data_IF_623814562195
#
_entry.id   IF_623814562195
#
_cell.length_a   1.000
_cell.length_b   1.000
_cell.length_c   1.000
_cell.angle_alpha   90.00
_cell.angle_beta   90.00
_cell.angle_gamma   90.00
#
_symmetry.space_group_name_H-M   'P 1'
#
loop_
_entity.id
_entity.type
_entity.pdbx_description
1 polymer ?
#
# COMPACT_ATOMS: atom_id res chain seq x y z
N UNK A 1 -34.33 48.13 -51.91
CA UNK A 1 -33.12 47.95 -51.36
C UNK A 1 -32.57 47.51 -50.37
N UNK A 2 -31.39 47.03 -50.54
CA UNK A 2 -31.00 46.32 -48.72
C UNK A 2 -30.91 47.14 -47.48
N UNK A 3 -31.80 47.40 -46.55
CA UNK A 3 -31.37 48.49 -45.51
C UNK A 3 -29.69 48.25 -44.54
N UNK A 4 -29.45 49.37 -44.65
CA UNK A 4 -27.96 49.69 -44.04
C UNK A 4 -27.91 48.65 -42.43
N UNK A 5 -29.19 49.15 -42.25
CA UNK A 5 -28.99 48.20 -40.65
C UNK A 5 -28.95 46.98 -40.59
N UNK A 6 -29.65 46.30 -41.53
CA UNK A 6 -29.29 44.40 -41.78
C UNK A 6 -28.26 44.61 -41.96
N UNK A 7 -27.42 45.32 -43.00
CA UNK A 7 -26.14 44.56 -42.95
C UNK A 7 -24.91 45.18 -42.51
N UNK A 8 -25.29 45.87 -41.24
CA UNK A 8 -24.41 46.23 -40.19
C UNK A 8 -24.68 44.80 -39.18
N UNK A 9 -25.97 44.87 -38.89
CA UNK A 9 -26.68 43.89 -37.87
C UNK A 9 -25.80 42.18 -38.39
N UNK A 10 -26.10 42.28 -39.39
CA UNK A 10 -25.20 40.73 -40.24
C UNK A 10 -23.83 40.90 -40.32
N UNK A 11 -23.41 41.49 -40.38
CA UNK A 11 -21.56 42.02 -40.03
C UNK A 11 -21.26 41.89 -38.46
N UNK A 12 -22.12 42.85 -37.53
CA UNK A 12 -21.63 42.35 -35.92
C UNK A 12 -22.05 40.88 -35.86
N UNK A 13 -23.35 39.59 -36.42
CA UNK A 13 -23.31 38.75 -35.80
C UNK A 13 -22.09 38.22 -36.50
N UNK A 14 -21.74 38.23 -37.85
CA UNK A 14 -20.52 38.12 -38.44
C UNK A 14 -19.10 37.92 -37.30
N UNK A 15 -19.03 38.97 -36.78
CA UNK A 15 -17.81 39.12 -35.99
C UNK A 15 -17.95 38.71 -34.90
N UNK A 16 -18.46 38.73 -33.96
CA UNK A 16 -19.11 38.14 -32.48
C UNK A 16 -18.83 36.54 -32.99
N UNK A 17 -19.48 36.06 -34.01
CA UNK A 17 -19.32 34.47 -34.24
C UNK A 17 -18.41 33.75 -34.23
N UNK A 18 -17.50 34.91 -34.74
CA UNK A 18 -15.92 34.72 -35.42
C UNK A 18 -15.07 34.79 -34.12
N UNK A 19 -15.55 35.82 -32.68
CA UNK A 19 -14.78 36.18 -32.05
C UNK A 19 -15.00 34.93 -30.80
N UNK A 20 -16.40 34.30 -30.79
CA UNK A 20 -16.03 33.57 -29.67
C UNK A 20 -16.03 31.65 -29.94
N UNK A 21 -15.72 31.22 -31.62
CA UNK A 21 -15.21 30.74 -32.26
C UNK A 21 -13.27 30.40 -31.87
N UNK A 22 -13.25 31.81 -31.82
CA UNK A 22 -11.31 32.07 -31.66
C UNK A 22 -11.09 31.59 -30.31
N UNK A 23 -12.01 32.13 -29.73
CA UNK A 23 -11.84 32.15 -27.94
C UNK A 23 -12.23 30.61 -27.12
N UNK A 24 -13.54 30.05 -27.85
CA UNK A 24 -14.10 28.74 -27.50
C UNK A 24 -13.12 27.55 -28.25
N UNK A 25 -12.59 27.48 -29.42
CA UNK A 25 -12.01 26.43 -30.37
C UNK A 25 -10.45 25.83 -28.92
N UNK A 26 -9.95 26.41 -29.28
CA UNK A 26 -9.26 25.79 -27.88
C UNK A 26 -9.62 25.14 -26.71
N UNK A 27 -10.31 25.88 -25.94
CA UNK A 27 -10.75 25.77 -24.69
C UNK A 27 -11.44 24.31 -25.13
N UNK A 28 -12.83 23.85 -26.27
CA UNK A 28 -12.95 22.60 -26.75
C UNK A 28 -11.77 21.67 -27.11
N UNK A 29 -10.73 22.00 -27.81
CA UNK A 29 -9.82 21.05 -27.82
C UNK A 29 -8.58 20.64 -26.41
N UNK A 30 -8.55 21.44 -25.73
CA UNK A 30 -8.14 21.07 -24.50
C UNK A 30 -8.82 20.24 -23.78
N UNK A 31 -10.39 20.36 -23.48
CA UNK A 31 -11.09 19.38 -23.03
C UNK A 31 -11.31 17.96 -23.16
N UNK A 32 -10.90 18.46 -24.60
CA UNK A 32 -11.43 16.82 -25.76
C UNK A 32 -9.42 16.22 -25.41
N UNK A 33 -8.92 16.55 -25.63
CA UNK A 33 -7.11 16.62 -24.77
C UNK A 33 -7.23 15.54 -23.64
N UNK A 34 -7.93 16.57 -22.69
CA UNK A 34 -7.84 15.67 -21.13
C UNK A 34 -8.98 14.87 -20.97
N UNK A 35 -10.10 15.24 -21.33
CA UNK A 35 -11.06 13.30 -21.55
C UNK A 35 -10.29 12.53 -21.98
N UNK A 36 -9.41 12.31 -23.36
CA UNK A 36 -8.64 11.53 -23.83
C UNK A 36 -7.76 10.54 -22.51
N UNK A 37 -6.74 12.00 -22.38
CA UNK A 37 -5.77 11.74 -21.13
C UNK A 37 -6.24 10.88 -19.84
N UNK A 38 -7.44 11.18 -19.32
CA UNK A 38 -8.83 11.18 -18.11
C UNK A 38 -8.50 9.53 -18.98
N UNK A 39 -9.45 9.11 -19.98
CA UNK A 39 -9.27 7.47 -20.59
C UNK A 39 -8.34 6.81 -20.59
N UNK A 40 -7.16 7.38 -21.06
CA UNK A 40 -5.77 6.37 -20.83
C UNK A 40 -5.39 6.40 -19.17
N UNK A 41 -5.37 7.29 -18.28
CA UNK A 41 -5.11 6.75 -17.01
C UNK A 41 -6.09 5.85 -16.71
N UNK A 42 -7.34 6.25 -16.32
CA UNK A 42 -8.23 4.97 -16.51
C UNK A 42 -8.03 3.74 -17.05
N UNK A 43 -7.88 3.58 -17.99
CA UNK A 43 -7.27 2.36 -18.37
C UNK A 43 -5.93 1.67 -18.19
N UNK A 44 -5.18 2.45 -17.32
CA UNK A 44 -3.75 2.29 -17.28
C UNK A 44 -3.54 1.70 -15.60
N UNK A 45 -5.10 2.30 -14.83
CA UNK A 45 -5.11 2.06 -13.50
C UNK A 45 -6.09 1.20 -13.38
N UNK A 46 -6.64 0.44 -14.09
CA UNK A 46 -7.84 -0.92 -14.27
C UNK A 46 -6.48 -1.97 -14.38
N UNK A 47 -5.62 -1.90 -15.55
CA UNK A 47 -4.53 -2.67 -15.85
C UNK A 47 -3.78 -3.35 -14.54
N UNK A 48 -3.04 -1.96 -14.13
CA UNK A 48 -2.63 -2.28 -12.47
C UNK A 48 -3.32 -2.75 -11.60
N UNK A 49 -4.06 -2.52 -11.16
CA UNK A 49 -4.87 -2.92 -10.03
C UNK A 49 -5.52 -4.32 -10.64
N UNK A 50 -5.62 -5.17 -11.75
CA UNK A 50 -5.38 -6.59 -12.04
C UNK A 50 -3.78 -7.18 -12.07
N UNK A 51 -2.86 -6.58 -12.52
CA UNK A 51 -1.84 -7.04 -12.10
C UNK A 51 -0.85 -6.97 -10.60
N UNK A 52 -1.50 -6.26 -9.85
CA UNK A 52 -1.46 -6.45 -8.66
C UNK A 52 -2.31 -7.04 -7.81
N UNK A 53 -3.48 -7.56 -8.25
CA UNK A 53 -4.88 -8.60 -7.64
C UNK A 53 -3.80 -9.76 -8.20
N UNK A 54 -3.20 -9.97 -9.27
CA UNK A 54 -2.70 -11.33 -9.70
C UNK A 54 -1.40 -11.96 -8.67
N UNK A 55 -0.62 -10.59 -8.83
CA UNK A 55 0.23 -10.78 -7.98
C UNK A 55 0.48 -11.21 -6.55
N UNK A 56 -0.63 -10.59 -5.96
CA UNK A 56 -1.08 -10.77 -4.53
C UNK A 56 -1.89 -12.24 -4.79
N UNK A 57 -2.69 -12.69 -5.61
CA UNK A 57 -2.43 -14.33 -5.84
C UNK A 57 -1.81 -14.94 -5.76
N UNK A 58 -0.32 -14.75 -6.40
CA UNK A 58 0.64 -15.32 -7.04
C UNK A 58 1.06 -15.77 -5.06
N UNK A 59 1.09 -14.80 -4.59
CA UNK A 59 1.57 -14.27 -3.32
C UNK A 59 1.04 -15.58 -2.30
N UNK A 60 -0.11 -15.28 -2.18
CA UNK A 60 -1.05 -16.25 -1.58
C UNK A 60 -0.47 -17.37 -2.07
N UNK A 61 -0.88 -17.49 -3.21
CA UNK A 61 -0.66 -19.23 -3.60
C UNK A 61 1.16 -19.82 -3.51
N UNK A 62 2.11 -19.23 -3.24
CA UNK A 62 3.38 -19.42 -3.08
C UNK A 62 2.94 -19.12 -1.69
N UNK A 63 2.50 -18.74 -0.67
CA UNK A 63 2.77 -19.28 0.48
C UNK A 63 1.99 -20.10 1.00
N UNK A 64 0.72 -20.27 0.61
CA UNK A 64 0.01 -22.05 0.49
C UNK A 64 1.38 -23.38 -0.04
N UNK A 65 1.37 -22.68 -1.11
CA UNK A 65 2.60 -24.07 -1.45
C UNK A 65 3.92 -24.13 -0.62
N UNK A 66 4.31 -22.92 -0.01
CA UNK A 66 5.50 -23.11 1.19
C UNK A 66 4.54 -23.57 2.34
N UNK A 67 3.68 -23.69 2.84
CA UNK A 67 2.92 -24.44 3.92
C UNK A 67 2.71 -25.41 3.76
N UNK A 68 2.82 -26.25 2.69
CA UNK A 68 2.52 -27.36 2.55
C UNK A 68 3.80 -28.57 1.88
N UNK A 69 4.48 -28.07 1.61
CA UNK A 69 6.51 -28.70 1.19
C UNK A 69 6.57 -28.95 2.48
N UNK A 70 7.12 -30.15 2.92
CA UNK A 70 7.40 -30.79 3.84
C UNK A 70 8.76 -29.93 4.85
N UNK A 71 8.40 -29.03 5.81
CA UNK A 71 9.76 -28.48 5.91
C UNK A 71 10.39 -29.47 7.04
N UNK A 72 12.01 -29.70 5.76
CA UNK A 72 12.52 -31.01 6.97
C UNK A 72 12.84 -30.39 8.05
N UNK A 73 12.40 -31.19 9.22
CA UNK A 73 11.98 -30.97 10.47
C UNK A 73 13.23 -31.06 11.57
N UNK A 74 13.74 -30.08 11.00
CA UNK A 74 15.61 -29.53 12.11
C UNK A 74 14.47 -28.86 13.13
N UNK A 75 14.13 -29.97 14.30
CA UNK A 75 13.78 -29.28 15.17
C UNK A 75 14.71 -27.93 15.91
N UNK A 76 13.90 -27.35 15.53
CA UNK A 76 15.02 -26.12 15.95
C UNK A 76 14.54 -24.95 16.91
N UNK A 77 15.30 -25.72 17.96
CA UNK A 77 14.50 -25.58 19.17
C UNK A 77 14.62 -23.80 19.10
N UNK A 78 13.97 -23.14 19.24
CA UNK A 78 13.95 -21.37 19.64
C UNK A 78 14.08 -21.47 21.24
N UNK A 79 14.97 -20.62 21.87
CA UNK A 79 15.51 -20.40 23.35
C UNK A 79 15.09 -18.86 23.36
N UNK A 80 14.86 -18.91 24.54
CA UNK A 80 14.56 -17.14 24.69
C UNK A 80 16.11 -16.58 24.92
N UNK A 81 17.32 -17.30 24.71
CA UNK A 81 19.00 -16.70 24.39
C UNK A 81 18.52 -16.22 23.07
N UNK A 82 18.58 -17.17 22.04
CA UNK A 82 18.08 -16.71 20.72
C UNK A 82 17.62 -15.91 19.91
N UNK A 83 16.18 -15.65 20.54
CA UNK A 83 15.08 -14.88 20.70
C UNK A 83 16.08 -13.17 20.63
N UNK A 84 16.88 -13.10 22.07
CA UNK A 84 17.39 -11.80 22.45
C UNK A 84 18.77 -11.85 21.61
N UNK A 85 19.49 -12.20 21.16
CA UNK A 85 20.58 -12.47 19.86
C UNK A 85 20.29 -12.07 18.65
N UNK A 86 19.31 -12.85 17.83
CA UNK A 86 18.58 -12.20 16.98
C UNK A 86 17.84 -10.74 17.23
N UNK A 87 17.09 -10.60 17.90
CA UNK A 87 16.88 -9.14 17.94
C UNK A 87 18.20 -8.29 18.14
N UNK A 88 19.02 -8.47 19.11
CA UNK A 88 20.46 -7.75 19.15
C UNK A 88 21.02 -7.63 17.89
N UNK A 89 21.29 -8.69 17.07
CA UNK A 89 21.97 -8.56 15.60
C UNK A 89 20.98 -7.93 14.88
N UNK A 90 20.15 -7.47 14.26
CA UNK A 90 18.89 -6.56 14.13
C UNK A 90 19.14 -5.33 14.38
N UNK A 91 19.42 -5.11 15.73
CA UNK A 91 19.48 -3.70 16.48
C UNK A 91 18.07 -3.06 16.47
N UNK A 92 16.94 -4.05 16.89
CA UNK A 92 15.68 -3.22 17.13
C UNK A 92 15.28 -3.55 18.31
N UNK A 93 14.47 -2.68 18.99
CA UNK A 93 13.29 -2.58 19.62
C UNK A 93 12.48 -4.17 19.99
N UNK A 94 12.22 -4.11 21.23
CA UNK A 94 11.06 -5.67 21.87
C UNK A 94 9.74 -5.06 20.82
N UNK A 95 9.32 -3.83 20.76
CA UNK A 95 8.21 -3.68 19.98
C UNK A 95 8.30 -3.53 18.55
N UNK A 96 9.60 -3.15 17.84
CA UNK A 96 9.83 -3.44 16.50
C UNK A 96 9.99 -4.71 15.80
N UNK A 97 11.20 -5.66 16.92
CA UNK A 97 10.41 -6.96 16.65
C UNK A 97 9.58 -8.03 16.72
N UNK A 98 8.85 -7.36 17.71
CA UNK A 98 7.07 -8.50 17.88
C UNK A 98 6.54 -7.97 16.80
N UNK A 99 6.50 -6.33 15.60
CA UNK A 99 5.92 -5.84 15.01
C UNK A 99 6.28 -6.99 13.78
N UNK A 100 7.57 -7.12 13.34
CA UNK A 100 8.15 -8.04 12.51
C UNK A 100 7.43 -9.06 12.47
N UNK A 101 7.64 -9.75 13.55
CA UNK A 101 7.20 -10.92 13.83
C UNK A 101 5.52 -11.20 13.97
N UNK A 102 4.71 -10.23 13.83
CA UNK A 102 3.41 -10.12 14.14
C UNK A 102 2.84 -10.59 15.28
N UNK A 103 3.60 -10.34 16.10
CA UNK A 103 2.65 -10.35 17.97
C UNK A 103 3.04 -9.12 18.20
N UNK A 104 2.60 -9.01 19.66
CA UNK A 104 2.29 -8.03 20.56
C UNK A 104 3.95 -7.74 20.97
N UNK A 105 4.30 -6.40 21.17
CA UNK A 105 5.20 -6.26 21.99
C UNK A 105 5.75 -6.59 23.70
N UNK A 106 4.43 -7.43 24.18
CA UNK A 106 4.72 -7.94 25.39
C UNK A 106 4.99 -9.28 24.99
N UNK A 107 4.68 -9.77 24.19
CA UNK A 107 4.69 -11.62 23.83
C UNK A 107 6.52 -11.39 24.11
N UNK A 108 6.94 -10.41 22.74
CA UNK A 108 8.60 -10.97 22.83
C UNK A 108 9.05 -10.65 24.28
N UNK A 109 8.43 -9.65 25.03
CA UNK A 109 9.09 -9.42 26.57
C UNK A 109 8.73 -10.87 27.36
N UNK A 110 7.85 -11.28 27.42
CA UNK A 110 7.89 -12.40 28.41
C UNK A 110 8.77 -13.99 27.42
N UNK A 111 8.67 -14.14 26.24
CA UNK A 111 9.79 -14.44 25.71
C UNK A 111 11.16 -14.41 25.93
N UNK A 112 11.34 -13.49 26.11
CA UNK A 112 13.19 -12.78 26.41
C UNK A 112 13.06 -12.70 28.02
N UNK A 113 12.09 -12.76 28.78
CA UNK A 113 12.25 -13.03 30.00
C UNK A 113 12.24 -14.16 30.84
N UNK A 114 11.64 -15.43 29.84
CA UNK A 114 11.73 -16.87 30.52
C UNK A 114 13.71 -17.67 30.10
N UNK A 115 13.78 -18.35 30.68
CA UNK A 115 14.93 -18.74 30.41
C UNK A 115 14.25 -20.59 30.22
N UNK A 116 15.78 -20.82 29.17
CA UNK A 116 14.86 -22.14 28.35
C UNK A 116 14.26 -22.10 27.07
N UNK A 117 13.83 -23.33 26.55
CA UNK A 117 13.34 -23.34 25.09
C UNK A 117 11.59 -23.19 25.46
N UNK A 118 10.80 -22.13 24.45
CA UNK A 118 9.76 -21.51 24.02
C UNK A 118 9.02 -22.41 23.36
N UNK A 119 8.06 -22.69 24.16
CA UNK A 119 6.60 -23.19 23.43
C UNK A 119 6.08 -22.14 22.66
N UNK A 120 6.39 -22.07 21.70
CA UNK A 120 5.00 -20.95 20.52
C UNK A 120 4.82 -21.74 19.75
N UNK A 121 3.40 -20.80 19.38
CA UNK A 121 2.46 -21.38 18.10
C UNK A 121 3.12 -21.62 16.76
N UNK A 122 3.06 -22.69 15.80
CA UNK A 122 3.41 -23.11 14.78
C UNK A 122 3.55 -21.69 13.93
N UNK A 123 2.62 -21.20 13.89
CA UNK A 123 2.65 -19.71 12.80
C UNK A 123 3.85 -19.29 12.75
N UNK A 124 3.89 -18.36 14.21
CA UNK A 124 5.07 -18.04 14.74
C UNK A 124 6.90 -18.43 14.78
N UNK A 125 6.74 -19.79 15.15
CA UNK A 125 7.66 -20.52 14.71
C UNK A 125 8.05 -20.20 13.21
N UNK A 126 6.97 -20.42 12.70
CA UNK A 126 8.02 -20.14 10.69
C UNK A 126 8.23 -18.36 10.88
N UNK A 127 7.36 -17.40 11.58
CA UNK A 127 7.73 -16.33 11.41
C UNK A 127 8.89 -16.05 11.56
N UNK A 128 9.81 -16.71 13.07
CA UNK A 128 10.85 -16.37 13.72
C UNK A 128 12.04 -17.36 12.77
N UNK A 129 11.79 -18.63 12.18
CA UNK A 129 12.51 -18.75 11.47
C UNK A 129 12.90 -18.11 10.03
N UNK A 130 11.75 -17.82 9.46
CA UNK A 130 11.50 -16.55 7.94
C UNK A 130 12.45 -15.37 8.61
N UNK A 131 12.17 -14.85 9.67
CA UNK A 131 13.25 -13.50 10.51
C UNK A 131 14.79 -13.75 11.03
N UNK A 132 15.11 -14.89 10.74
CA UNK A 132 16.14 -15.68 11.41
C UNK A 132 17.56 -15.60 10.12
N UNK A 133 17.42 -15.71 9.16
CA UNK A 133 18.29 -15.31 8.09
C UNK A 133 18.26 -13.93 7.45
N UNK A 134 17.68 -13.01 7.84
CA UNK A 134 17.56 -11.39 7.41
C UNK A 134 18.55 -10.72 8.00
N UNK A 135 18.83 -9.83 7.59
CA UNK A 135 20.36 -9.17 7.14
C UNK A 135 19.54 -7.80 8.28
N UNK A 136 20.28 -7.15 9.18
CA UNK A 136 20.10 -5.98 9.83
C UNK A 136 19.21 -5.26 8.91
N UNK A 137 19.78 -4.58 7.94
CA UNK A 137 19.24 -3.75 6.92
C UNK A 137 18.07 -3.81 6.33
N UNK A 138 17.66 -5.27 6.34
CA UNK A 138 16.23 -5.56 5.22
C UNK A 138 15.33 -5.74 6.61
N UNK A 139 15.86 -6.17 7.91
CA UNK A 139 15.03 -5.92 9.00
C UNK A 139 14.71 -4.87 9.31
N UNK A 140 15.10 -4.02 9.27
CA UNK A 140 15.14 -2.42 9.67
C UNK A 140 13.95 -1.92 8.61
N UNK A 141 13.91 -1.80 7.13
CA UNK A 141 13.23 -1.69 5.94
C UNK A 141 11.89 -2.01 6.39
N UNK A 142 11.95 -3.25 6.27
CA UNK A 142 10.57 -4.21 6.82
C UNK A 142 9.71 -3.49 8.06
N UNK A 143 10.28 -3.50 8.91
CA UNK A 143 9.49 -2.35 10.07
C UNK A 143 9.43 -1.36 10.07
N UNK A 144 9.82 -0.38 8.84
CA UNK A 144 9.61 1.06 8.33
C UNK A 144 8.34 1.06 7.77
N UNK A 145 8.49 0.05 6.54
CA UNK A 145 7.65 -0.43 5.79
C UNK A 145 5.82 -0.67 6.38
N UNK A 146 5.99 -1.52 7.44
CA UNK A 146 5.14 -2.30 8.21
C UNK A 146 4.60 -0.57 9.22
N UNK A 147 5.25 0.30 9.23
CA UNK A 147 4.96 1.27 10.36
C UNK A 147 4.12 2.68 9.15
N UNK A 148 4.61 2.22 7.90
CA UNK A 148 3.81 3.24 7.10
C UNK A 148 2.94 3.08 6.88
N UNK A 149 2.43 1.56 6.67
CA UNK A 149 0.83 1.03 6.28
C UNK A 149 0.19 1.33 7.46
N UNK A 150 0.84 0.66 8.83
CA UNK A 150 0.13 1.59 9.81
C UNK A 150 -0.47 3.02 10.25
N UNK A 151 0.42 3.81 9.93
CA UNK A 151 -0.04 5.33 9.76
C UNK A 151 -1.11 5.43 8.70
N UNK A 152 -1.11 5.04 7.43
CA UNK A 152 -1.99 5.46 6.34
C UNK A 152 -3.57 4.97 6.85
N UNK A 153 -3.50 3.82 7.53
CA UNK A 153 -5.36 2.59 7.89
C UNK A 153 -5.17 3.76 9.05
N UNK A 154 -4.59 4.95 9.74
CA UNK A 154 -4.84 5.48 11.02
C UNK A 154 -5.47 6.83 10.71
N UNK A 155 -5.12 7.13 9.34
CA UNK A 155 -5.67 8.79 8.44
C UNK A 155 -7.04 7.98 7.69
N UNK A 156 -7.13 6.74 7.38
CA UNK A 156 -8.40 6.78 6.62
C UNK A 156 -9.70 5.67 7.30
N UNK A 157 -9.56 5.94 9.01
CA UNK A 157 -10.69 5.63 9.73
C UNK A 157 -11.38 7.04 10.06
N UNK A 158 -12.75 7.34 9.57
CA UNK A 158 -13.73 7.87 10.02
C UNK A 158 -14.03 7.59 12.04
N UNK A 159 -13.64 8.50 12.28
CA UNK A 159 -14.45 8.69 14.01
C UNK A 159 -15.84 8.33 13.94
N UNK A 160 -16.24 7.08 13.94
CA UNK A 160 -17.72 7.38 14.16
C UNK A 160 -18.22 8.11 15.31
N UNK A 161 -19.25 9.39 14.62
CA UNK A 161 -19.95 9.92 16.01
C UNK A 161 -20.36 8.87 17.00
N UNK A 162 -19.90 9.29 17.86
CA UNK A 162 -20.85 8.94 19.11
C UNK A 162 -22.08 9.02 19.35
N UNK A 163 -22.43 7.58 19.76
CA UNK A 163 -24.42 7.86 19.94
C UNK A 163 -24.33 8.86 21.28
N UNK A 164 -25.37 9.57 21.21
CA UNK A 164 -25.71 10.51 22.34
C UNK A 164 -26.72 9.38 23.12
N UNK A 165 -26.72 9.11 24.04
CA UNK A 165 -27.69 9.09 25.08
C UNK A 165 -28.28 10.30 25.63
#
# INVERSE_FOLDING_TARGET
>A
MPNLASILKEEIRRLARKEVKAVFLPVKQDAVALKKRMAGLAKRLARLEKDVAFAVSQVGRQVKVAATLPVEDKRVRITAKGMRSMRRKMRLTQAEFAALLGVTGQAVYQWESKQGPLRVRERVKRSILAVRDLGAREARRLVEELAGTKTQKKRGRPRGRGKAD
#
